data_IF_270911805180
#
_entry.id   IF_270911805180
#
_cell.length_a   1.000
_cell.length_b   1.000
_cell.length_c   1.000
_cell.angle_alpha   90.00
_cell.angle_beta   90.00
_cell.angle_gamma   90.00
#
_symmetry.space_group_name_H-M   'P 1'
#
loop_
_entity.id
_entity.type
_entity.pdbx_description
1 polymer ?
#
# COMPACT_ATOMS: atom_id res chain seq x y z
N UNK A 1 8.99 5.52 -6.39
CA UNK A 1 8.91 4.98 -5.08
C UNK A 1 9.62 3.38 -5.14
N UNK A 2 10.22 2.88 -4.22
CA UNK A 2 10.02 1.21 -4.45
C UNK A 2 8.87 0.26 -3.46
N UNK A 3 7.70 -0.80 -4.22
CA UNK A 3 7.42 -1.25 -3.57
C UNK A 3 7.70 -1.56 -2.07
N UNK A 4 8.97 -2.09 -1.71
CA UNK A 4 9.51 -2.11 -0.35
C UNK A 4 9.23 -0.63 0.49
N UNK A 5 10.34 0.07 -0.10
CA UNK A 5 10.04 1.11 0.70
C UNK A 5 8.62 1.72 1.36
N UNK A 6 7.53 1.36 0.38
CA UNK A 6 6.42 1.81 0.31
C UNK A 6 5.85 0.72 1.64
N UNK A 7 5.63 0.17 1.39
CA UNK A 7 5.71 -1.08 2.57
C UNK A 7 5.72 -0.77 4.05
N UNK A 8 7.35 -0.38 3.98
CA UNK A 8 8.04 0.17 5.08
C UNK A 8 7.28 1.29 6.02
N UNK A 9 7.16 2.01 4.98
CA UNK A 9 6.21 3.54 5.01
C UNK A 9 4.96 3.46 5.87
N UNK A 10 4.00 2.62 5.16
CA UNK A 10 2.31 1.84 5.22
C UNK A 10 3.01 1.00 6.52
N UNK A 11 3.93 0.64 7.10
CA UNK A 11 4.08 -0.52 8.69
C UNK A 11 4.41 0.75 9.21
N UNK A 12 5.05 2.38 9.40
CA UNK A 12 4.73 3.36 10.42
C UNK A 12 3.77 3.94 10.41
N UNK A 13 2.64 3.66 9.68
CA UNK A 13 1.25 4.46 9.38
C UNK A 13 0.48 3.66 10.40
N UNK A 14 1.00 2.21 10.61
CA UNK A 14 0.24 1.26 11.79
C UNK A 14 -0.40 0.10 10.61
N UNK A 15 -0.17 0.23 9.32
CA UNK A 15 -0.88 -0.88 8.00
C UNK A 15 -0.22 -1.93 8.87
N UNK A 16 -1.30 -2.81 8.40
CA UNK A 16 -0.88 -4.49 8.19
C UNK A 16 -1.11 -5.04 6.94
N UNK A 17 -1.12 -6.21 6.97
CA UNK A 17 -0.68 -6.89 5.07
C UNK A 17 -0.66 -7.82 5.36
N UNK A 18 -1.28 -8.78 4.09
CA UNK A 18 -1.59 -10.12 4.09
C UNK A 18 -1.66 -10.49 2.49
N UNK A 19 -0.87 -11.78 2.46
CA UNK A 19 -0.70 -12.25 1.42
C UNK A 19 -2.02 -12.16 0.34
N UNK A 20 -1.98 -11.26 -0.76
CA UNK A 20 -3.27 -11.34 -2.09
C UNK A 20 -2.57 -12.74 -2.60
N UNK A 21 -3.70 -12.45 -4.16
CA UNK A 21 -3.56 -13.62 -5.59
C UNK A 21 -1.86 -13.22 -5.84
N UNK A 22 -1.32 -14.31 -6.35
CA UNK A 22 0.24 -13.73 -6.93
C UNK A 22 1.49 -12.73 -5.99
N UNK A 23 1.74 -11.91 -6.57
CA UNK A 23 2.85 -11.34 -5.85
C UNK A 23 2.02 -9.76 -5.42
N UNK A 24 1.07 -9.59 -5.05
CA UNK A 24 0.34 -8.98 -4.10
C UNK A 24 0.06 -9.53 -2.66
N UNK A 25 0.04 -7.88 -2.01
CA UNK A 25 -0.16 -7.83 -0.64
C UNK A 25 -1.21 -7.00 -0.37
N UNK A 26 -2.54 -7.76 0.43
CA UNK A 26 -3.46 -7.15 0.76
C UNK A 26 -3.05 -5.73 1.94
N UNK A 27 -3.49 -4.72 2.33
CA UNK A 27 -3.25 -3.58 3.17
C UNK A 27 -4.15 -3.36 4.08
N UNK A 28 -4.05 -3.43 5.05
CA UNK A 28 -5.37 -3.26 5.90
C UNK A 28 -4.88 -1.70 7.03
N UNK A 29 -5.93 -0.67 7.01
CA UNK A 29 -5.39 0.50 8.19
C UNK A 29 -6.68 1.36 8.63
N UNK A 30 -6.75 1.18 9.83
CA UNK A 30 -8.05 1.85 10.35
C UNK A 30 -9.58 1.56 9.35
N UNK A 31 -9.59 0.19 9.55
CA UNK A 31 -10.96 -0.32 8.96
C UNK A 31 -11.01 -0.22 7.40
N UNK A 32 -10.12 0.38 6.68
CA UNK A 32 -9.70 0.17 5.56
C UNK A 32 -8.84 -0.66 4.59
N UNK A 33 -8.93 -0.70 3.51
CA UNK A 33 -8.39 -1.85 3.26
C UNK A 33 -7.89 -1.15 1.25
N UNK A 34 -6.61 -1.99 0.93
CA UNK A 34 -5.72 -1.57 -0.26
C UNK A 34 -5.54 -2.76 -0.82
N UNK A 35 -4.91 -2.35 -2.26
CA UNK A 35 -3.97 -3.55 -2.71
C UNK A 35 -2.73 -3.19 -2.85
N UNK A 36 -1.68 -3.65 -2.84
CA UNK A 36 -0.43 -3.38 -3.72
C UNK A 36 0.56 -4.32 -4.55
N UNK A 37 0.93 -3.83 -5.66
CA UNK A 37 1.98 -5.02 -6.22
C UNK A 37 2.66 -4.74 -5.67
N UNK A 38 3.84 -5.84 -5.70
CA UNK A 38 5.40 -6.30 -5.59
C UNK A 38 5.96 -6.60 -6.28
N UNK A 39 5.61 -7.34 -7.70
CA UNK A 39 6.56 -7.62 -8.80
C UNK A 39 6.96 -6.53 -9.56
N UNK A 40 6.50 -5.23 -9.41
CA UNK A 40 7.56 -3.92 -9.94
C UNK A 40 8.27 -3.55 -9.04
N UNK A 41 9.71 -3.14 -9.41
CA UNK A 41 10.66 -2.60 -8.70
C UNK A 41 9.96 -1.13 -8.18
N UNK A 42 9.26 -0.61 -9.15
CA UNK A 42 8.98 0.90 -9.08
C UNK A 42 7.38 0.66 -8.86
N UNK A 43 7.00 1.53 -7.88
CA UNK A 43 5.54 1.87 -8.18
C UNK A 43 5.48 3.36 -8.73
N UNK A 44 3.80 3.42 -9.84
CA UNK A 44 4.01 4.85 -10.20
C UNK A 44 3.12 5.39 -9.43
N UNK A 45 3.33 6.76 -9.32
CA UNK A 45 3.13 7.67 -8.72
C UNK A 45 1.37 7.50 -8.42
N UNK A 46 0.54 7.70 -9.63
CA UNK A 46 -0.92 7.61 -9.41
C UNK A 46 -1.34 6.23 -8.69
N UNK A 47 -0.71 5.23 -8.33
CA UNK A 47 -0.80 4.00 -7.72
C UNK A 47 -0.29 4.36 -6.03
N UNK A 48 0.52 4.85 -5.95
CA UNK A 48 1.37 5.58 -4.54
C UNK A 48 0.00 6.01 -3.91
N UNK A 49 -0.27 7.13 -4.51
CA UNK A 49 -1.69 8.21 -4.54
C UNK A 49 -2.65 7.46 -3.99
N UNK A 50 -3.46 6.93 -5.00
CA UNK A 50 -4.22 5.23 -5.12
C UNK A 50 -4.54 4.95 -3.71
N UNK A 51 -3.44 3.94 -3.31
CA UNK A 51 -3.45 3.40 -1.94
C UNK A 51 -3.52 3.82 -0.86
N UNK A 52 -2.93 5.30 -0.48
CA UNK A 52 -2.91 6.61 0.21
C UNK A 52 -4.38 7.00 0.30
N UNK A 53 -4.96 6.92 -0.59
CA UNK A 53 -6.51 7.60 -0.76
C UNK A 53 -7.78 6.42 -0.31
N UNK A 54 -7.03 5.37 -0.46
CA UNK A 54 -8.21 4.43 -0.31
C UNK A 54 -7.91 3.83 1.25
N UNK A 55 -6.56 3.84 1.75
CA UNK A 55 -6.10 3.73 3.47
C UNK A 55 -6.59 5.21 4.39
N UNK A 56 -7.49 6.23 3.53
CA UNK A 56 -7.39 7.42 4.20
C UNK A 56 -6.18 8.51 4.90
N UNK A 57 -5.07 7.79 3.72
CA UNK A 57 -3.65 8.21 4.30
C UNK A 57 -3.67 10.38 3.58
N UNK A 58 -4.24 10.25 2.91
CA UNK A 58 -4.46 11.94 2.51
C UNK A 58 -5.82 12.30 3.07
N UNK A 59 -5.60 13.32 3.45
CA UNK A 59 -6.80 14.22 4.36
C UNK A 59 -7.43 14.71 3.51
N UNK A 60 -9.06 14.95 3.64
CA UNK A 60 -9.97 15.73 3.03
C UNK A 60 -9.33 16.93 2.78
#
# INVERSE_FOLDING_TARGET
>A
MNSKEFKRWLAKQGATFQTGKGSHLKIFLNGRQSVMPMHHAELKTGTVEAIKKQLGLKGD
#
